data_IF_288809653867
#
_entry.id   IF_288809653867
#
_cell.length_a   1.000
_cell.length_b   1.000
_cell.length_c   1.000
_cell.angle_alpha   90.00
_cell.angle_beta   90.00
_cell.angle_gamma   90.00
#
_symmetry.space_group_name_H-M   'P 1'
#
loop_
_entity.id
_entity.type
_entity.pdbx_description
1 polymer ?
#
# COMPACT_ATOMS: atom_id res chain seq x y z
N UNK A 1 0.47 33.83 13.41
CA UNK A 1 0.19 32.34 12.95
C UNK A 1 1.54 32.60 12.71
N UNK A 2 2.47 31.73 13.98
CA UNK A 2 3.74 30.93 13.55
C UNK A 2 4.06 30.17 12.75
N UNK A 3 3.88 29.77 11.49
CA UNK A 3 4.32 28.93 10.32
C UNK A 3 5.32 28.29 10.79
N UNK A 4 5.93 26.78 11.00
CA UNK A 4 7.59 26.04 11.17
C UNK A 4 7.16 26.06 9.72
N UNK A 5 8.34 26.34 9.05
CA UNK A 5 9.02 25.31 7.55
C UNK A 5 9.13 24.81 8.30
N UNK A 6 9.10 22.92 7.62
CA UNK A 6 9.59 21.60 7.89
C UNK A 6 10.08 21.33 6.61
N UNK A 7 11.60 21.35 6.44
CA UNK A 7 11.95 20.34 5.19
C UNK A 7 11.91 18.89 5.54
N UNK A 8 10.59 18.30 4.51
CA UNK A 8 10.47 16.90 4.57
C UNK A 8 11.47 16.53 3.15
N UNK A 9 12.27 15.40 3.68
CA UNK A 9 13.35 14.90 3.16
C UNK A 9 12.83 14.99 1.61
N UNK A 10 13.97 14.86 0.77
CA UNK A 10 13.60 15.02 -1.11
C UNK A 10 13.03 13.44 -1.35
N UNK A 11 11.81 13.28 -1.00
CA UNK A 11 11.45 11.77 -1.61
C UNK A 11 10.60 12.21 -3.32
N UNK A 12 11.63 11.17 -3.48
CA UNK A 12 11.45 11.37 -5.32
C UNK A 12 9.57 11.68 -5.95
N UNK A 13 8.84 10.70 -4.76
CA UNK A 13 7.28 10.43 -5.11
C UNK A 13 6.58 12.14 -4.62
N UNK A 14 7.37 13.12 -4.17
CA UNK A 14 6.60 14.70 -3.43
C UNK A 14 6.16 15.37 -4.22
N UNK A 15 5.61 15.32 -5.21
CA UNK A 15 4.89 16.11 -6.06
C UNK A 15 3.74 16.58 -5.25
N UNK A 16 4.17 17.92 -5.93
CA UNK A 16 2.38 18.54 -4.90
C UNK A 16 1.21 19.31 -6.06
N UNK A 17 0.19 19.23 -5.30
CA UNK A 17 -1.20 19.16 -5.01
C UNK A 17 -1.44 17.51 -5.81
N UNK A 18 -1.81 16.20 -4.97
CA UNK A 18 -2.33 15.25 -5.18
C UNK A 18 -3.04 14.97 -4.07
N UNK A 19 -4.06 13.83 -4.27
CA UNK A 19 -4.60 12.94 -3.42
C UNK A 19 -3.32 12.28 -2.86
N UNK A 20 -3.49 12.12 -1.54
CA UNK A 20 -2.95 11.36 -0.64
C UNK A 20 -3.48 10.27 -0.36
N UNK A 21 -3.40 9.25 0.41
CA UNK A 21 -3.37 8.16 0.91
C UNK A 21 -2.91 6.63 0.26
N UNK A 22 -2.76 5.52 1.06
CA UNK A 22 -2.87 4.54 0.41
C UNK A 22 -3.08 3.13 1.04
N UNK A 23 -4.06 3.41 1.78
CA UNK A 23 -4.86 2.33 3.04
C UNK A 23 -6.34 2.96 2.89
N UNK A 24 -7.10 1.91 2.04
CA UNK A 24 -8.49 1.84 2.14
C UNK A 24 -8.92 0.54 1.53
N UNK A 25 -10.48 0.74 1.59
CA UNK A 25 -10.86 -0.99 1.03
C UNK A 25 -12.12 0.44 0.18
N UNK A 26 -12.60 -0.68 -0.70
CA UNK A 26 -13.65 -0.28 -1.38
C UNK A 26 -14.18 -1.07 -2.10
N UNK A 27 -15.44 -0.68 -2.98
CA UNK A 27 -16.32 -1.75 -4.29
C UNK A 27 -15.69 -1.24 -5.67
N UNK A 28 -15.51 -2.24 -6.45
CA UNK A 28 -15.27 -1.08 -8.20
C UNK A 28 -16.50 -0.63 -8.63
N UNK A 29 -16.13 0.33 -9.01
CA UNK A 29 -17.39 0.69 -9.99
C UNK A 29 -17.15 0.64 -11.30
N UNK A 30 -16.37 0.60 -12.24
CA UNK A 30 -16.12 0.06 -13.44
C UNK A 30 -14.64 -0.06 -13.65
N UNK A 31 -14.33 -0.69 -14.60
CA UNK A 31 -13.14 -1.40 -15.48
C UNK A 31 -12.63 -0.74 -16.55
N UNK A 32 -11.53 -0.74 -16.88
CA UNK A 32 -11.02 -0.82 -18.30
C UNK A 32 -10.84 -1.93 -19.30
N UNK A 33 -10.81 -1.40 -20.55
CA UNK A 33 -10.93 -2.57 -21.57
C UNK A 33 -9.16 -3.58 -20.80
N UNK A 34 -10.01 -4.99 -21.47
CA UNK A 34 -8.82 -6.15 -20.86
C UNK A 34 -8.81 -6.37 -19.32
N UNK A 35 -8.88 -5.61 -18.69
CA UNK A 35 -9.35 -5.94 -17.35
C UNK A 35 -10.18 -7.24 -16.98
N UNK A 36 -9.37 -8.05 -16.61
CA UNK A 36 -10.40 -9.47 -16.13
C UNK A 36 -10.50 -10.29 -14.78
N UNK A 37 -9.54 -9.59 -14.05
CA UNK A 37 -9.40 -10.24 -12.27
C UNK A 37 -10.43 -9.60 -11.64
N UNK A 38 -10.77 -8.36 -11.56
CA UNK A 38 -11.84 -8.04 -11.01
C UNK A 38 -13.07 -7.36 -11.72
N UNK A 39 -14.10 -7.19 -11.48
CA UNK A 39 -15.08 -6.68 -12.34
C UNK A 39 -16.67 -5.72 -11.27
N UNK A 40 -17.26 -4.56 -11.63
CA UNK A 40 -17.76 -3.79 -11.29
C UNK A 40 -19.16 -4.67 -9.95
N UNK A 41 -18.91 -4.25 -8.61
CA UNK A 41 -19.18 -4.90 -7.39
C UNK A 41 -18.32 -5.64 -6.87
N UNK A 42 -17.31 -5.72 -7.19
CA UNK A 42 -15.87 -6.80 -6.47
C UNK A 42 -15.81 -5.89 -5.02
N UNK A 43 -15.30 -6.38 -4.32
CA UNK A 43 -14.75 -6.17 -3.00
C UNK A 43 -13.05 -5.82 -2.93
N UNK A 44 -12.60 -4.51 -3.05
CA UNK A 44 -11.13 -4.37 -3.40
C UNK A 44 -10.64 -3.70 -2.17
N UNK A 45 -9.31 -4.44 -2.41
CA UNK A 45 -8.14 -3.15 -1.36
C UNK A 45 -7.01 -2.82 -2.79
N UNK A 46 -7.06 -1.39 -3.22
CA UNK A 46 -5.65 -1.08 -3.48
C UNK A 46 -4.12 -1.18 -2.99
N UNK A 47 -3.61 -1.42 -3.37
CA UNK A 47 -2.04 -1.75 -3.05
C UNK A 47 -1.28 -1.05 -3.78
N UNK A 48 -0.26 -0.37 -2.90
CA UNK A 48 0.49 0.58 -3.67
C UNK A 48 2.02 -0.61 -4.28
N UNK A 49 1.94 -1.77 -3.98
CA UNK A 49 3.05 -2.36 -3.89
C UNK A 49 2.46 -3.36 -5.28
N UNK A 50 2.52 -3.36 -6.56
CA UNK A 50 1.81 -3.94 -7.66
C UNK A 50 2.49 -5.66 -7.42
N UNK A 51 1.84 -6.89 -8.35
CA UNK A 51 2.09 -7.53 -8.76
C UNK A 51 1.11 -8.21 -9.75
N UNK A 52 2.54 -7.72 -11.32
CA UNK A 52 1.54 -7.97 -12.15
C UNK A 52 1.95 -9.73 -13.02
N UNK A 53 2.75 -10.52 -12.20
CA UNK A 53 2.70 -12.02 -12.64
C UNK A 53 3.52 -12.06 -13.51
N UNK A 54 4.05 -11.31 -15.07
CA UNK A 54 5.01 -11.06 -15.77
C UNK A 54 6.18 -11.03 -16.04
N UNK A 55 6.51 -9.79 -15.07
CA UNK A 55 7.66 -9.34 -14.88
C UNK A 55 8.74 -10.36 -14.43
N UNK A 56 10.18 -9.80 -14.20
CA UNK A 56 11.06 -11.00 -13.78
C UNK A 56 11.21 -10.96 -12.38
N UNK A 57 10.68 -10.31 -11.84
CA UNK A 57 10.71 -9.95 -10.32
C UNK A 57 9.71 -11.16 -10.18
N UNK A 58 8.57 -11.13 -10.52
CA UNK A 58 7.40 -11.66 -10.20
C UNK A 58 7.33 -13.01 -10.46
N UNK A 59 8.26 -13.57 -11.63
CA UNK A 59 8.38 -14.60 -12.38
C UNK A 59 9.65 -15.56 -11.07
N UNK A 60 10.33 -14.87 -10.54
CA UNK A 60 11.51 -15.38 -10.03
C UNK A 60 11.34 -16.22 -8.54
N UNK A 61 10.19 -16.27 -8.04
CA UNK A 61 9.53 -17.10 -6.51
C UNK A 61 10.87 -16.39 -5.58
N UNK A 62 11.20 -15.36 -5.52
CA UNK A 62 12.51 -14.83 -4.90
C UNK A 62 12.25 -13.70 -4.01
N UNK A 63 11.18 -12.63 -4.24
CA UNK A 63 11.03 -11.29 -4.08
C UNK A 63 9.34 -10.67 -4.48
N UNK A 64 8.83 -9.83 -3.56
CA UNK A 64 7.33 -9.18 -3.72
C UNK A 64 7.70 -8.27 -5.11
N UNK A 65 8.84 -7.53 -5.15
CA UNK A 65 9.12 -6.38 -5.47
C UNK A 65 8.54 -6.00 -7.25
N UNK A 66 7.12 -6.15 -7.15
CA UNK A 66 7.26 -5.53 -9.13
C UNK A 66 7.26 -4.29 -9.50
N UNK A 67 7.89 -4.50 -10.25
CA UNK A 67 8.44 -3.35 -11.07
C UNK A 67 7.28 -2.78 -12.64
N UNK A 68 6.18 -2.96 -12.76
CA UNK A 68 5.69 -2.57 -14.01
C UNK A 68 5.29 -1.59 -14.02
N UNK A 69 4.34 -1.15 -13.43
CA UNK A 69 3.42 0.46 -12.99
C UNK A 69 4.64 1.57 -12.31
N UNK A 70 5.67 1.18 -11.44
CA UNK A 70 6.70 2.16 -10.50
C UNK A 70 6.91 3.19 -11.60
N UNK A 71 7.57 3.30 -12.80
CA UNK A 71 7.84 4.37 -13.54
C UNK A 71 6.54 5.26 -13.28
N UNK A 72 5.46 4.71 -13.52
CA UNK A 72 4.31 5.67 -13.36
C UNK A 72 3.82 6.56 -11.95
N UNK A 73 3.92 5.46 -10.97
CA UNK A 73 3.50 6.02 -10.06
C UNK A 73 3.77 6.63 -9.26
N UNK A 74 5.02 6.16 -9.52
CA UNK A 74 6.32 6.91 -8.59
C UNK A 74 6.53 8.52 -9.03
N UNK A 75 5.81 8.77 -10.34
CA UNK A 75 5.73 10.43 -10.96
C UNK A 75 4.20 10.76 -10.97
N UNK A 76 3.36 9.84 -9.88
CA UNK A 76 2.23 10.63 -10.46
C UNK A 76 1.16 10.78 -10.97
N UNK A 77 1.16 9.22 -12.10
CA UNK A 77 0.55 9.27 -13.33
C UNK A 77 0.26 8.34 -13.74
N UNK A 78 -0.89 7.72 -13.91
CA UNK A 78 -0.49 6.49 -15.36
C UNK A 78 -0.02 6.03 -16.52
N UNK A 79 0.05 4.29 -16.25
CA UNK A 79 1.13 3.97 -17.06
C UNK A 79 0.84 3.98 -18.52
N UNK A 80 -0.55 4.31 -18.52
CA UNK A 80 -1.20 3.95 -20.09
C UNK A 80 -1.06 5.00 -21.30
N UNK A 81 -1.69 6.09 -20.40
CA UNK A 81 -1.22 7.85 -20.92
C UNK A 81 -0.03 8.50 -20.39
N UNK A 82 0.26 8.33 -19.44
CA UNK A 82 1.25 9.10 -18.64
C UNK A 82 0.30 10.47 -17.84
N UNK A 83 -0.46 10.43 -17.79
CA UNK A 83 -1.24 11.41 -17.43
C UNK A 83 -2.32 11.19 -15.93
N UNK A 84 -2.47 12.30 -15.36
CA UNK A 84 -3.45 11.82 -14.45
C UNK A 84 -4.83 11.34 -14.19
N UNK A 85 -5.80 11.06 -13.49
CA UNK A 85 -6.93 10.77 -13.91
C UNK A 85 -7.91 11.75 -12.67
N UNK A 86 -7.00 12.55 -12.09
CA UNK A 86 -8.10 14.15 -11.13
C UNK A 86 -7.31 15.14 -11.88
N UNK A 87 -8.54 15.81 -11.85
CA UNK A 87 -8.33 17.46 -12.69
C UNK A 87 -9.34 18.00 -11.04
N UNK A 88 -8.84 19.51 -11.08
CA UNK A 88 -10.00 20.90 -9.98
C UNK A 88 -9.96 21.83 -11.50
N UNK A 89 -10.90 22.35 -11.84
CA UNK A 89 -11.06 23.18 -12.85
C UNK A 89 -9.91 22.86 -14.12
N UNK A 90 -10.10 22.14 -14.44
CA UNK A 90 -9.20 21.19 -16.22
C UNK A 90 -7.54 21.20 -15.48
N UNK A 91 -6.87 21.92 -14.23
CA UNK A 91 -5.88 21.28 -13.82
C UNK A 91 -5.50 20.18 -13.23
N UNK A 92 -4.05 19.16 -13.62
CA UNK A 92 -3.98 18.01 -13.31
C UNK A 92 -3.99 18.27 -11.74
N UNK A 93 -4.23 16.99 -11.27
CA UNK A 93 -3.50 17.00 -9.46
C UNK A 93 -2.91 15.33 -9.97
N UNK A 94 -1.71 15.36 -9.23
CA UNK A 94 -1.48 13.67 -9.10
C UNK A 94 -1.66 13.34 -8.25
N UNK A 95 -1.37 11.64 -8.99
CA UNK A 95 -1.76 10.54 -8.26
C UNK A 95 -0.44 10.40 -7.46
N UNK A 96 -0.87 9.54 -6.02
CA UNK A 96 -0.33 9.23 -4.81
C UNK A 96 0.51 7.85 -4.57
N UNK A 97 1.02 7.20 -4.80
CA UNK A 97 1.65 5.65 -4.51
C UNK A 97 0.56 5.06 -5.30
N UNK A 98 0.42 5.94 -6.75
CA UNK A 98 -0.99 4.94 -7.51
C UNK A 98 -2.18 4.20 -6.76
N UNK A 99 -2.32 4.68 -5.80
CA UNK A 99 -3.32 4.61 -4.82
C UNK A 99 -4.57 5.62 -4.91
N UNK A 100 -4.32 6.31 -3.84
CA UNK A 100 -4.96 8.27 -4.28
C UNK A 100 -6.12 7.96 -3.63
N UNK A 101 -5.82 7.38 -2.11
CA UNK A 101 -7.69 7.05 -1.34
C UNK A 101 -7.93 7.96 -1.19
N UNK A 102 -7.62 8.78 -0.47
CA UNK A 102 -8.27 10.30 0.19
C UNK A 102 -9.46 11.13 -0.95
N UNK A 103 -10.03 10.13 -1.39
CA UNK A 103 -10.85 10.58 -2.67
C UNK A 103 -12.13 9.59 -2.49
N UNK A 104 -13.18 9.81 -3.06
CA UNK A 104 -14.61 9.27 -2.86
C UNK A 104 -14.41 7.86 -3.81
N UNK A 105 -13.71 8.22 -4.86
CA UNK A 105 -13.39 7.65 -5.79
C UNK A 105 -11.83 7.36 -6.01
N UNK A 106 -11.27 6.76 -6.96
CA UNK A 106 -9.81 7.04 -7.43
C UNK A 106 -9.67 5.25 -8.54
N UNK A 107 -8.33 5.85 -9.39
CA UNK A 107 -8.41 5.38 -10.52
C UNK A 107 -6.69 4.49 -10.45
N UNK A 108 -6.88 2.92 -10.33
CA UNK A 108 -5.60 2.86 -9.85
C UNK A 108 -5.23 1.84 -10.94
N UNK A 109 -4.11 0.70 -11.40
CA UNK A 109 -3.85 0.01 -12.60
C UNK A 109 -4.36 -1.57 -11.67
N UNK A 110 -5.01 -2.08 -12.35
CA UNK A 110 -5.51 -3.60 -12.13
C UNK A 110 -4.45 -4.31 -11.70
N UNK A 111 -3.21 -4.85 -11.65
CA UNK A 111 -2.17 -5.43 -11.47
C UNK A 111 -1.68 -4.79 -9.97
N UNK A 112 -2.61 -3.33 -9.53
CA UNK A 112 -2.84 -3.28 -8.05
C UNK A 112 -3.52 -3.29 -7.38
N UNK A 113 -4.89 -3.82 -7.44
CA UNK A 113 -5.98 -4.67 -7.03
C UNK A 113 -5.79 -5.67 -6.18
N UNK A 114 -6.36 -6.16 -4.87
CA UNK A 114 -6.80 -7.11 -4.19
C UNK A 114 -8.23 -7.00 -4.34
N UNK A 115 -8.62 -8.57 -4.80
CA UNK A 115 -9.72 -8.73 -4.69
C UNK A 115 -10.07 -9.14 -3.75
N UNK A 116 -11.07 -9.34 -2.60
CA UNK A 116 -11.26 -9.65 -1.35
C UNK A 116 -12.77 -10.26 -0.95
N UNK A 117 -13.05 -10.74 0.09
CA UNK A 117 -13.87 -11.45 0.37
C UNK A 117 -15.12 -10.22 0.59
N UNK A 118 -16.25 -10.48 0.11
CA UNK A 118 -17.39 -9.32 -0.25
C UNK A 118 -17.93 -9.14 1.40
N UNK A 119 -17.84 -10.45 2.00
CA UNK A 119 -18.41 -10.18 3.49
C UNK A 119 -17.44 -9.46 4.70
N UNK A 120 -15.96 -9.26 4.47
CA UNK A 120 -14.93 -8.31 5.32
C UNK A 120 -15.41 -6.95 5.17
N UNK A 121 -15.37 -6.80 6.50
CA UNK A 121 -15.80 -4.86 7.41
C UNK A 121 -14.81 -4.45 6.40
N UNK A 122 -15.17 -3.51 5.01
CA UNK A 122 -14.42 -2.65 4.66
C UNK A 122 -13.50 -1.59 5.35
N UNK A 123 -14.28 -0.95 6.47
CA UNK A 123 -13.93 0.19 7.74
C UNK A 123 -13.22 -0.68 8.42
N UNK A 124 -12.58 -1.79 8.02
CA UNK A 124 -11.39 -2.72 8.94
C UNK A 124 -10.37 -2.92 8.67
N UNK A 125 -10.67 -3.78 6.98
CA UNK A 125 -9.47 -4.24 6.91
C UNK A 125 -8.95 -3.43 5.55
N UNK A 126 -8.90 -2.25 5.40
CA UNK A 126 -8.54 -1.00 4.82
C UNK A 126 -6.86 -1.42 5.32
N UNK A 127 -6.86 -1.30 6.54
CA UNK A 127 -5.61 -1.72 7.38
C UNK A 127 -4.58 -2.64 6.73
N UNK A 128 -5.31 -3.68 5.94
CA UNK A 128 -4.46 -4.76 5.44
C UNK A 128 -3.64 -4.50 3.98
N UNK A 129 -4.05 -2.73 3.36
CA UNK A 129 -2.67 -2.17 2.36
C UNK A 129 -2.01 -1.99 2.61
N UNK A 130 -1.28 -1.96 3.75
CA UNK A 130 -0.42 -1.56 4.57
C UNK A 130 0.75 -1.80 5.73
N UNK A 131 0.51 -1.28 7.08
CA UNK A 131 0.99 -1.26 8.04
C UNK A 131 1.02 -2.76 8.52
N UNK A 132 -0.40 -3.05 8.72
CA UNK A 132 -0.44 -4.40 9.21
C UNK A 132 0.31 -5.69 8.85
N UNK A 133 -0.18 -6.26 7.29
CA UNK A 133 0.85 -6.89 6.66
C UNK A 133 2.33 -6.77 6.60
N UNK A 134 2.54 -5.54 6.59
CA UNK A 134 3.94 -5.22 6.49
C UNK A 134 4.54 -5.66 7.71
N UNK A 135 4.33 -5.64 9.11
CA UNK A 135 4.45 -6.28 10.42
C UNK A 135 4.50 -7.39 10.36
N UNK A 136 3.40 -8.23 9.84
CA UNK A 136 3.32 -9.50 10.26
C UNK A 136 4.28 -10.22 9.06
N UNK A 137 4.50 -9.91 7.46
CA UNK A 137 5.19 -10.43 6.41
C UNK A 137 6.53 -9.74 6.75
N UNK A 138 7.27 -8.74 7.83
CA UNK A 138 8.67 -8.65 8.22
C UNK A 138 8.85 -10.03 9.31
N UNK A 139 8.03 -10.85 10.02
CA UNK A 139 7.92 -11.45 10.71
C UNK A 139 8.19 -12.96 9.86
N UNK A 140 6.94 -13.57 8.85
CA UNK A 140 6.84 -14.69 8.69
C UNK A 140 7.70 -14.90 7.40
N UNK A 141 8.03 -13.66 6.38
CA UNK A 141 8.06 -13.97 5.19
C UNK A 141 10.11 -13.71 5.02
N UNK A 142 10.38 -12.38 5.81
CA UNK A 142 11.17 -11.65 5.23
C UNK A 142 12.67 -12.30 6.88
N UNK A 143 11.97 -12.42 8.06
CA UNK A 143 13.28 -12.61 8.76
C UNK A 143 13.03 -14.38 9.55
N UNK A 144 11.68 -14.50 9.18
CA UNK A 144 11.35 -16.12 9.37
C UNK A 144 11.25 -16.89 10.91
N UNK A 145 11.12 -15.84 11.97
CA UNK A 145 11.51 -15.95 13.20
C UNK A 145 10.83 -17.51 13.87
N UNK A 146 11.68 -17.94 14.61
CA UNK A 146 11.30 -19.35 14.95
C UNK A 146 10.75 -19.30 16.47
N UNK A 147 9.83 -20.06 16.75
CA UNK A 147 9.44 -20.07 18.19
C UNK A 147 10.36 -20.63 19.37
N UNK A 148 9.82 -19.68 20.34
CA UNK A 148 11.02 -19.35 21.37
C UNK A 148 12.10 -18.05 21.22
N UNK A 149 12.02 -17.91 20.28
CA UNK A 149 12.91 -16.29 19.88
C UNK A 149 12.67 -15.19 20.79
N UNK A 150 13.98 -14.83 20.82
CA UNK A 150 14.01 -13.45 21.66
C UNK A 150 13.86 -12.20 20.81
N UNK A 151 12.71 -11.35 20.59
CA UNK A 151 13.11 -10.53 19.61
C UNK A 151 12.78 -8.54 20.64
N UNK A 152 13.50 -8.20 19.48
CA UNK A 152 13.54 -6.69 20.13
C UNK A 152 12.44 -5.78 18.70
N UNK A 153 11.78 -4.96 19.20
CA UNK A 153 11.24 -3.67 18.48
C UNK A 153 11.48 -2.22 18.48
N UNK A 154 11.71 -2.05 17.31
CA UNK A 154 12.15 -0.54 17.76
C UNK A 154 11.25 0.06 16.89
N UNK A 155 10.05 0.83 17.98
CA UNK A 155 9.00 1.47 17.27
C UNK A 155 7.63 0.89 17.50
N UNK A 156 6.93 1.37 18.27
CA UNK A 156 5.57 0.54 19.22
C UNK A 156 4.35 1.39 17.82
N UNK A 157 4.18 1.65 16.94
CA UNK A 157 3.24 2.07 16.14
C UNK A 157 2.89 1.20 15.22
N UNK A 158 2.02 1.34 14.59
CA UNK A 158 1.06 0.02 13.85
C UNK A 158 1.94 -0.97 13.27
N UNK A 159 3.00 -0.68 12.55
CA UNK A 159 4.04 -1.74 11.82
C UNK A 159 4.80 -2.85 13.13
N UNK A 160 5.27 -1.92 14.43
CA UNK A 160 5.71 -2.30 15.70
C UNK A 160 4.94 -3.22 16.32
N UNK A 161 3.74 -3.15 16.53
CA UNK A 161 2.28 -3.72 17.35
C UNK A 161 2.03 -4.86 16.17
N UNK A 162 1.44 -4.35 14.72
CA UNK A 162 1.52 -5.51 14.10
C UNK A 162 2.74 -6.94 13.77
N UNK A 163 3.82 -6.19 13.68
CA UNK A 163 4.99 -7.45 14.59
C UNK A 163 5.07 -8.12 15.79
N UNK A 164 4.64 -7.74 16.87
CA UNK A 164 3.97 -8.37 18.02
C UNK A 164 2.81 -9.42 18.10
N UNK A 165 1.70 -9.21 17.12
CA UNK A 165 0.62 -10.05 17.49
C UNK A 165 0.86 -11.68 17.01
N UNK A 166 1.96 -12.35 16.16
CA UNK A 166 2.01 -13.23 16.54
C UNK A 166 2.55 -14.05 17.78
N UNK A 167 3.47 -12.52 18.73
CA UNK A 167 4.13 -13.49 19.89
C UNK A 167 3.35 -13.70 21.44
N UNK A 168 2.30 -13.73 21.07
CA UNK A 168 1.63 -14.29 22.51
C UNK A 168 2.16 -15.43 23.23
N UNK A 169 3.12 -15.86 22.43
CA UNK A 169 3.43 -17.45 23.00
C UNK A 169 5.56 -17.30 22.65
N UNK A 170 6.04 -15.81 22.52
CA UNK A 170 7.22 -15.59 23.04
C UNK A 170 7.54 -15.19 24.84
N UNK A 171 9.01 -15.53 25.05
CA UNK A 171 9.58 -15.73 26.69
C UNK A 171 9.24 -14.31 26.91
N UNK A 172 9.60 -13.30 25.98
CA UNK A 172 10.25 -11.78 26.40
C UNK A 172 10.37 -11.21 25.13
N UNK A 173 9.18 -9.66 24.97
CA UNK A 173 9.38 -9.02 23.77
C UNK A 173 9.86 -7.56 24.82
N UNK A 174 11.29 -7.62 24.22
CA UNK A 174 11.99 -6.16 24.84
C UNK A 174 11.39 -5.10 23.72
N UNK A 175 10.17 -4.41 24.69
CA UNK A 175 9.47 -3.03 23.92
C UNK A 175 10.87 -1.87 24.33
N UNK A 176 11.19 -1.24 23.05
CA UNK A 176 11.90 -0.38 23.48
C UNK A 176 11.15 0.75 22.27
N UNK A 177 10.55 1.72 22.97
CA UNK A 177 9.68 2.88 22.83
C UNK A 177 11.17 4.04 22.49
N UNK A 178 11.94 4.45 21.27
CA UNK A 178 12.93 5.18 21.07
C UNK A 178 12.09 6.71 21.17
N UNK A 179 12.11 7.25 22.12
CA UNK A 179 11.71 8.62 21.96
C UNK A 179 12.89 9.66 21.63
#
# INVERSE_FOLDING_TARGET
MMSCLIYLFKDPEGLFLCFLGHEAAGIVESVGEGVTEVQPGDYVIPCYQAECRECKFCKSGKTNLCGKVRTATGAGVMMNDRKSRFSINGKPIYHFMGTSTFSQYTVVHDVSVAKIDPQAPLDKVCLLGCGVPTGLGAVWNTAKVEPGAIVAIFGLGTVGLAVSVKYASCVEICLYCLL
#
